data_IF_401882084844
#
_entry.id   IF_401882084844
#
_cell.length_a   1.000
_cell.length_b   1.000
_cell.length_c   1.000
_cell.angle_alpha   90.00
_cell.angle_beta   90.00
_cell.angle_gamma   90.00
#
_symmetry.space_group_name_H-M   'P 1'
#
loop_
_entity.id
_entity.type
_entity.pdbx_description
1 polymer ?
#
# COMPACT_ATOMS: atom_id res chain seq x y z
N UNK A 1 -39.13 42.44 -30.13
CA UNK A 1 -39.59 42.93 -29.32
C UNK A 1 -38.86 43.49 -28.03
N UNK A 2 -38.26 44.46 -27.70
CA UNK A 2 -38.68 45.14 -27.14
C UNK A 2 -39.39 44.81 -24.99
N UNK A 3 -38.67 44.89 -24.21
CA UNK A 3 -38.61 46.10 -23.42
C UNK A 3 -37.68 45.83 -22.77
N UNK A 4 -36.30 47.03 -22.26
CA UNK A 4 -36.05 47.57 -20.82
C UNK A 4 -36.98 47.92 -19.99
N UNK A 5 -36.78 48.04 -18.82
CA UNK A 5 -36.76 49.23 -17.57
C UNK A 5 -35.70 49.31 -16.98
N UNK A 6 -35.26 50.48 -16.62
CA UNK A 6 -34.13 51.55 -15.70
C UNK A 6 -35.76 51.93 -14.95
N UNK A 7 -34.92 51.99 -13.67
CA UNK A 7 -35.54 53.44 -12.35
C UNK A 7 -34.48 53.22 -11.31
N UNK A 8 -33.61 53.55 -11.27
CA UNK A 8 -33.69 55.35 -10.52
C UNK A 8 -33.47 55.55 -8.90
N UNK A 9 -32.91 56.26 -8.77
CA UNK A 9 -32.75 56.88 -7.03
C UNK A 9 -33.59 57.55 -6.70
N UNK A 10 -33.63 57.69 -4.61
CA UNK A 10 -33.77 59.20 -4.85
C UNK A 10 -32.80 59.26 -3.49
N UNK A 11 -32.21 60.58 -3.77
CA UNK A 11 -31.44 61.06 -2.45
C UNK A 11 -32.83 62.31 -2.05
N UNK A 12 -33.03 62.35 -0.50
CA UNK A 12 -33.51 63.26 0.20
C UNK A 12 -32.84 63.86 0.96
N UNK A 13 -31.94 65.31 0.77
CA UNK A 13 -31.43 66.02 1.40
C UNK A 13 -32.52 66.33 2.52
N UNK A 14 -31.82 67.04 4.03
CA UNK A 14 -32.93 67.77 4.43
C UNK A 14 -32.26 68.34 5.63
N UNK A 15 -31.68 69.49 5.60
CA UNK A 15 -31.25 70.77 6.55
C UNK A 15 -31.69 71.27 7.68
N UNK A 16 -31.04 71.65 8.66
CA UNK A 16 -31.36 72.78 9.75
C UNK A 16 -31.78 72.23 11.41
N UNK A 17 -31.67 72.80 12.22
CA UNK A 17 -31.15 74.08 12.77
C UNK A 17 -30.34 73.87 14.11
N UNK A 18 -29.59 75.11 14.33
CA UNK A 18 -28.67 75.12 15.41
C UNK A 18 -29.85 75.57 16.57
N UNK A 19 -29.48 75.01 17.97
CA UNK A 19 -29.43 75.60 18.76
C UNK A 19 -28.61 75.71 20.21
N UNK A 20 -27.92 76.11 20.54
CA UNK A 20 -26.43 76.23 21.62
C UNK A 20 -27.37 76.24 22.38
N UNK A 21 -26.37 74.95 23.56
CA UNK A 21 -26.90 75.31 25.20
C UNK A 21 -25.56 74.90 25.50
N UNK A 22 -24.95 76.16 26.23
CA UNK A 22 -23.76 75.99 26.97
C UNK A 22 -24.23 75.09 28.35
N UNK A 23 -23.33 73.87 28.38
CA UNK A 23 -23.39 73.46 29.73
C UNK A 23 -22.23 72.75 29.75
N UNK A 24 -21.84 72.90 31.42
CA UNK A 24 -20.54 72.96 31.77
C UNK A 24 -19.85 71.44 31.60
N UNK A 25 -18.95 71.41 31.17
CA UNK A 25 -17.84 70.49 30.94
C UNK A 25 -17.62 69.48 32.21
N UNK A 26 -18.11 68.24 32.69
CA UNK A 26 -17.19 67.49 33.84
C UNK A 26 -16.15 66.77 32.77
N UNK A 27 -14.88 66.28 33.28
CA UNK A 27 -13.75 65.49 32.37
C UNK A 27 -14.13 64.09 32.60
N UNK A 28 -14.20 63.00 31.68
CA UNK A 28 -14.80 62.17 31.65
C UNK A 28 -13.55 61.13 32.47
N UNK A 29 -14.22 60.54 33.37
CA UNK A 29 -13.39 59.27 33.93
C UNK A 29 -12.36 58.54 33.33
N UNK A 30 -11.17 58.13 33.24
CA UNK A 30 -10.35 57.11 32.57
C UNK A 30 -11.09 55.81 32.82
N UNK A 31 -11.41 55.42 31.34
CA UNK A 31 -12.11 54.18 31.02
C UNK A 31 -10.65 53.01 31.51
N UNK A 32 -11.40 51.98 32.49
CA UNK A 32 -10.16 50.82 33.08
C UNK A 32 -10.17 50.17 31.69
N UNK A 33 -9.21 50.00 31.21
CA UNK A 33 -8.46 48.92 30.21
C UNK A 33 -8.85 47.50 30.66
N UNK A 34 -10.01 46.62 30.22
CA UNK A 34 -10.16 45.40 30.32
C UNK A 34 -8.40 44.84 30.25
N UNK A 35 -8.85 43.24 31.27
CA UNK A 35 -7.30 43.24 31.39
C UNK A 35 -7.00 42.27 29.64
N UNK A 36 -6.17 42.21 28.91
CA UNK A 36 -6.06 41.31 28.10
C UNK A 36 -5.89 39.93 27.85
N UNK A 37 -6.82 39.42 27.61
CA UNK A 37 -6.73 38.02 27.70
C UNK A 37 -5.44 37.30 27.63
N UNK A 38 -4.99 36.58 28.13
CA UNK A 38 -3.52 35.91 28.08
C UNK A 38 -3.48 34.68 26.59
N UNK A 39 -2.67 34.88 25.82
CA UNK A 39 -3.10 34.12 24.27
C UNK A 39 -3.42 32.62 25.46
N UNK A 40 -4.45 31.91 24.55
CA UNK A 40 -4.50 30.61 25.30
C UNK A 40 -3.62 29.68 23.99
N UNK A 41 -3.16 28.84 25.12
CA UNK A 41 -1.82 28.08 24.45
C UNK A 41 -2.88 27.50 23.00
N UNK A 42 -2.10 27.32 22.19
CA UNK A 42 -2.65 26.44 20.87
C UNK A 42 -2.59 24.87 21.62
N UNK A 43 -3.74 24.74 21.13
CA UNK A 43 -4.11 22.90 21.24
C UNK A 43 -2.59 22.02 20.60
N UNK A 44 -2.36 21.30 21.02
CA UNK A 44 -0.92 20.58 20.49
C UNK A 44 -1.74 19.82 19.53
N UNK A 45 -0.77 19.80 18.34
CA UNK A 45 -1.34 19.18 17.12
C UNK A 45 -1.72 17.91 16.97
N UNK A 46 -2.58 17.31 16.67
CA UNK A 46 -2.96 16.13 16.59
C UNK A 46 -1.83 14.97 16.50
N UNK A 47 -1.48 13.89 17.52
CA UNK A 47 -0.43 13.08 17.07
C UNK A 47 -0.63 12.32 15.86
N UNK A 48 0.79 12.40 14.69
CA UNK A 48 0.26 11.51 13.79
C UNK A 48 -0.28 9.87 13.49
N UNK A 49 -1.21 9.68 12.76
CA UNK A 49 -1.72 8.73 12.97
C UNK A 49 -0.91 6.88 12.73
N UNK A 50 0.61 7.38 12.41
CA UNK A 50 1.25 6.25 12.84
C UNK A 50 1.28 5.87 14.74
N UNK A 51 1.40 6.59 15.35
CA UNK A 51 1.53 6.73 16.49
C UNK A 51 0.28 6.23 17.55
N UNK A 52 -0.99 6.06 16.69
CA UNK A 52 -1.71 5.65 17.50
C UNK A 52 -1.96 4.33 18.01
N UNK A 53 -2.10 4.14 19.05
CA UNK A 53 -2.11 2.90 19.85
C UNK A 53 -0.79 2.35 20.63
N UNK A 54 0.14 3.11 20.64
CA UNK A 54 1.04 3.64 21.28
C UNK A 54 1.25 2.92 22.93
N UNK A 55 1.18 1.77 22.83
CA UNK A 55 1.04 1.39 24.88
C UNK A 55 2.23 2.66 25.23
N UNK A 56 1.90 2.12 26.66
CA UNK A 56 3.40 2.62 27.81
C UNK A 56 4.41 2.34 27.61
N UNK A 57 4.90 1.11 27.31
CA UNK A 57 6.17 1.16 26.72
C UNK A 57 7.05 1.27 25.60
N UNK A 58 6.29 1.83 24.56
CA UNK A 58 6.86 2.26 23.75
C UNK A 58 6.53 4.16 23.51
N UNK A 59 6.17 4.58 24.41
CA UNK A 59 5.89 5.93 24.83
C UNK A 59 6.91 7.14 24.25
N UNK A 60 8.03 6.34 24.65
CA UNK A 60 9.43 6.91 24.68
C UNK A 60 10.28 6.61 23.18
N UNK A 61 9.42 5.74 22.12
CA UNK A 61 9.97 5.68 21.14
C UNK A 61 10.17 6.09 20.42
N UNK A 62 11.04 6.59 19.67
CA UNK A 62 11.80 7.16 18.82
C UNK A 62 11.92 6.38 17.33
N UNK A 63 10.92 5.40 17.16
CA UNK A 63 10.70 4.60 16.11
C UNK A 63 9.94 5.32 15.25
N UNK A 64 9.96 5.35 13.71
CA UNK A 64 9.21 6.06 13.02
C UNK A 64 9.39 5.47 11.80
N UNK A 65 8.38 5.39 11.07
CA UNK A 65 7.93 4.84 9.75
C UNK A 65 9.40 5.56 8.41
N UNK A 66 9.56 4.47 7.86
CA UNK A 66 11.15 4.99 7.06
C UNK A 66 10.55 5.49 6.02
N UNK A 67 11.12 6.73 5.41
CA UNK A 67 10.72 7.32 4.10
C UNK A 67 11.15 7.22 3.09
N UNK A 68 10.59 6.92 1.95
CA UNK A 68 10.79 6.77 0.36
C UNK A 68 11.77 7.40 -0.30
N UNK A 69 12.71 6.94 -0.71
CA UNK A 69 13.37 7.73 -1.66
C UNK A 69 12.66 8.05 -3.29
N UNK A 70 12.63 9.53 -3.41
CA UNK A 70 12.20 9.77 -4.57
C UNK A 70 12.89 10.00 -5.52
N UNK A 71 14.35 9.63 -5.66
CA UNK A 71 15.56 9.85 -6.67
C UNK A 71 15.87 8.46 -7.28
N UNK A 72 16.23 9.12 -8.75
CA UNK A 72 16.78 7.54 -9.29
C UNK A 72 17.86 7.18 -8.42
N UNK A 73 17.91 5.79 -8.35
CA UNK A 73 19.49 5.16 -8.00
C UNK A 73 20.12 4.67 -9.37
N UNK A 74 21.08 4.95 -10.36
CA UNK A 74 21.93 4.77 -10.76
C UNK A 74 22.27 3.23 -10.68
N UNK A 75 22.12 2.07 -11.99
CA UNK A 75 22.19 0.41 -11.54
C UNK A 75 23.54 0.37 -11.20
N UNK A 76 25.01 1.05 -11.47
CA UNK A 76 25.92 0.77 -10.98
C UNK A 76 26.36 0.80 -9.59
N UNK A 77 25.16 1.52 -9.42
CA UNK A 77 24.92 2.75 -7.63
C UNK A 77 24.27 1.40 -7.14
N UNK A 78 23.31 0.03 -7.52
CA UNK A 78 22.56 -0.38 -6.78
C UNK A 78 24.08 -1.83 -6.08
N UNK A 79 23.99 -2.11 -4.94
CA UNK A 79 24.91 -3.42 -4.70
C UNK A 79 24.51 -4.64 -4.65
N UNK A 80 24.09 -4.88 -6.12
CA UNK A 80 23.50 -6.01 -6.06
C UNK A 80 24.20 -7.67 -5.91
N UNK A 81 25.82 -7.09 -5.90
CA UNK A 81 26.40 -8.19 -5.10
C UNK A 81 26.05 -8.76 -3.52
N UNK A 82 25.70 -7.68 -2.61
CA UNK A 82 25.20 -8.11 -1.62
C UNK A 82 24.46 -8.82 -1.52
N UNK A 83 23.39 -9.46 -2.49
CA UNK A 83 22.25 -10.14 -2.17
C UNK A 83 22.56 -11.45 -2.41
N UNK A 84 21.97 -13.11 -1.55
CA UNK A 84 22.11 -14.09 -1.43
C UNK A 84 20.95 -14.61 -2.13
N UNK A 85 21.41 -15.72 -2.34
CA UNK A 85 20.03 -16.57 -3.08
C UNK A 85 20.76 -18.01 -2.92
N UNK A 86 19.44 -18.85 -3.32
CA UNK A 86 20.02 -20.51 -3.25
C UNK A 86 21.18 -20.78 -4.19
N UNK A 87 22.01 -21.92 -4.08
CA UNK A 87 22.42 -22.13 -5.17
C UNK A 87 21.64 -22.53 -6.40
N UNK A 88 22.55 -21.89 -7.82
CA UNK A 88 22.32 -22.26 -9.20
C UNK A 88 20.82 -20.78 -9.18
N UNK A 89 21.04 -20.04 -8.55
CA UNK A 89 19.86 -18.73 -8.80
C UNK A 89 21.17 -17.51 -9.20
N UNK A 90 20.98 -16.86 -10.47
CA UNK A 90 21.03 -15.42 -10.25
C UNK A 90 20.07 -14.02 -9.86
N UNK A 91 20.50 -13.27 -10.24
CA UNK A 91 19.93 -11.90 -9.75
C UNK A 91 20.58 -11.06 -10.48
N UNK A 92 19.87 -10.27 -11.57
CA UNK A 92 20.82 -9.10 -12.24
C UNK A 92 19.32 -7.71 -11.84
N UNK A 93 20.26 -6.38 -11.82
CA UNK A 93 19.35 -5.65 -12.16
C UNK A 93 19.10 -5.55 -13.85
N UNK A 94 18.01 -5.70 -13.96
CA UNK A 94 16.85 -5.63 -14.70
C UNK A 94 16.74 -4.50 -15.50
N UNK A 95 16.07 -3.43 -14.40
CA UNK A 95 15.67 -2.11 -14.91
C UNK A 95 15.78 -0.68 -13.34
N UNK A 96 15.95 0.11 -13.97
CA UNK A 96 16.06 0.96 -12.99
C UNK A 96 15.26 2.91 -13.38
N UNK A 97 15.17 3.68 -12.68
CA UNK A 97 14.94 4.93 -12.93
C UNK A 97 13.43 5.00 -12.81
N UNK A 98 12.66 4.15 -12.04
CA UNK A 98 10.92 4.33 -11.71
C UNK A 98 11.30 4.15 -10.17
N UNK A 99 11.52 5.16 -9.61
CA UNK A 99 11.67 5.78 -8.32
C UNK A 99 10.34 5.51 -7.38
N UNK A 100 9.89 5.02 -6.32
CA UNK A 100 8.74 3.84 -5.90
C UNK A 100 8.16 2.93 -5.96
N UNK A 101 9.04 2.34 -7.35
CA UNK A 101 8.42 0.76 -7.94
C UNK A 101 7.86 -0.09 -6.83
N UNK A 102 6.09 -0.34 -7.13
CA UNK A 102 5.79 -1.34 -6.53
C UNK A 102 5.12 -2.31 -7.33
N UNK A 103 3.71 -2.43 -7.06
CA UNK A 103 2.93 -3.53 -8.46
C UNK A 103 3.22 -3.20 -9.66
N UNK A 104 3.31 -4.47 -9.97
CA UNK A 104 3.45 -4.56 -11.61
C UNK A 104 2.35 -5.42 -12.55
N UNK A 105 1.93 -4.92 -12.94
CA UNK A 105 1.03 -5.79 -14.40
C UNK A 105 1.47 -5.89 -16.09
N UNK A 106 1.52 -6.57 -16.06
CA UNK A 106 2.10 -7.31 -17.71
C UNK A 106 1.24 -6.89 -18.45
N UNK A 107 0.79 -6.38 -19.85
CA UNK A 107 0.27 -5.58 -20.85
C UNK A 107 0.53 -6.85 -21.95
N UNK A 108 -0.82 -7.08 -22.99
CA UNK A 108 -0.56 -8.36 -24.01
C UNK A 108 0.48 -8.10 -24.60
N UNK A 109 0.95 -6.96 -25.05
CA UNK A 109 2.43 -7.02 -25.93
C UNK A 109 3.35 -6.97 -25.04
N UNK A 110 3.39 -7.38 -24.03
CA UNK A 110 4.63 -7.73 -22.96
C UNK A 110 5.21 -6.86 -22.26
N UNK A 111 4.66 -5.29 -22.50
CA UNK A 111 4.83 -4.07 -21.64
C UNK A 111 4.87 -4.52 -19.86
N UNK A 112 5.13 -3.89 -19.07
CA UNK A 112 5.08 -3.99 -17.94
C UNK A 112 5.05 -2.19 -17.30
N UNK A 113 3.41 -2.32 -16.46
CA UNK A 113 3.13 -1.39 -16.00
C UNK A 113 3.81 -1.15 -14.82
N UNK A 114 4.15 -0.36 -14.23
CA UNK A 114 4.86 -0.28 -12.78
C UNK A 114 4.05 0.89 -11.89
N UNK A 115 2.76 0.97 -11.09
CA UNK A 115 2.59 1.35 -9.84
C UNK A 115 3.28 1.70 -8.72
N UNK A 116 3.32 3.47 -8.56
CA UNK A 116 4.22 3.77 -7.20
C UNK A 116 3.38 4.08 -6.04
N UNK A 117 3.56 4.34 -5.02
CA UNK A 117 2.65 5.21 -4.07
C UNK A 117 3.42 6.74 -3.57
N UNK A 118 4.51 7.08 -2.98
CA UNK A 118 5.07 8.28 -2.52
C UNK A 118 4.98 8.95 -4.20
N UNK A 119 5.60 8.79 -4.84
CA UNK A 119 5.84 9.72 -6.42
C UNK A 119 4.60 10.14 -6.89
N UNK A 120 3.78 9.26 -6.98
CA UNK A 120 2.02 9.38 -7.96
C UNK A 120 2.35 9.46 -8.94
N UNK A 121 3.43 8.23 -10.12
CA UNK A 121 3.18 7.94 -11.13
C UNK A 121 2.72 6.15 -10.98
N UNK A 122 2.48 5.82 -12.91
CA UNK A 122 2.33 4.53 -13.26
C UNK A 122 4.03 4.92 -14.13
N UNK A 123 4.66 4.14 -14.52
CA UNK A 123 5.66 3.97 -15.47
C UNK A 123 4.98 3.02 -16.29
N UNK A 124 5.50 2.57 -17.81
CA UNK A 124 5.60 1.80 -18.59
C UNK A 124 6.94 1.41 -18.67
N UNK A 125 7.31 -0.29 -18.45
CA UNK A 125 8.51 -0.47 -19.01
C UNK A 125 8.81 -1.22 -19.93
N UNK A 126 9.64 -1.02 -20.77
CA UNK A 126 9.64 -1.84 -22.10
C UNK A 126 10.93 -2.51 -22.56
N UNK A 127 10.65 -3.51 -22.32
CA UNK A 127 12.06 -4.62 -23.25
C UNK A 127 12.27 -4.96 -24.49
N UNK A 128 12.47 -4.81 -25.03
CA UNK A 128 13.17 -5.08 -26.99
C UNK A 128 14.03 -6.32 -26.62
N UNK A 129 14.79 -6.88 -26.35
CA UNK A 129 15.85 -7.84 -25.31
C UNK A 129 16.99 -7.11 -25.58
N UNK A 130 17.58 -6.09 -25.70
CA UNK A 130 18.94 -5.56 -25.60
C UNK A 130 18.56 -4.38 -24.56
N UNK A 131 17.79 -3.78 -24.61
CA UNK A 131 17.28 -2.59 -23.54
C UNK A 131 16.18 -2.35 -22.98
N UNK A 132 15.98 -2.16 -21.66
CA UNK A 132 14.70 -1.32 -21.12
C UNK A 132 14.51 0.03 -20.61
N UNK A 133 13.83 0.27 -21.40
CA UNK A 133 13.74 1.77 -21.13
C UNK A 133 12.17 1.82 -20.92
N UNK A 134 12.12 3.24 -19.76
CA UNK A 134 10.06 3.49 -19.14
C UNK A 134 10.23 4.65 -19.21
N UNK A 135 8.88 5.34 -19.23
CA UNK A 135 8.73 6.21 -19.08
C UNK A 135 7.16 6.91 -18.33
N UNK A 136 6.94 7.61 -17.63
CA UNK A 136 6.10 8.17 -17.17
C UNK A 136 4.26 7.69 -18.35
N UNK A 137 3.70 7.12 -17.98
CA UNK A 137 2.11 7.18 -18.93
C UNK A 137 1.48 7.44 -18.19
N UNK A 138 1.11 7.92 -16.34
CA UNK A 138 0.47 8.58 -15.26
C UNK A 138 1.11 9.46 -14.93
N UNK A 139 0.96 10.59 -14.24
CA UNK A 139 1.24 11.43 -13.19
C UNK A 139 0.24 11.96 -12.71
N UNK A 140 0.40 12.41 -11.77
CA UNK A 140 -0.05 13.57 -10.26
C UNK A 140 -1.12 12.82 -9.68
N UNK A 141 -1.11 11.33 -9.47
CA UNK A 141 -2.52 10.70 -8.85
C UNK A 141 -2.02 10.96 -7.32
N UNK A 142 -2.61 10.31 -6.95
CA UNK A 142 -2.49 10.30 -5.13
C UNK A 142 -1.97 8.73 -4.47
N UNK A 143 -0.83 8.34 -4.22
CA UNK A 143 -0.47 6.75 -4.36
C UNK A 143 -1.05 5.64 -5.10
N UNK A 144 -0.79 5.72 -6.51
CA UNK A 144 -1.91 5.13 -7.94
C UNK A 144 -0.71 3.56 -7.56
N UNK A 145 -0.50 2.58 -6.45
CA UNK A 145 0.22 1.75 -6.38
C UNK A 145 -0.55 0.54 -6.54
N UNK A 146 -1.92 0.43 -6.84
CA UNK A 146 -2.61 -0.82 -8.03
C UNK A 146 -2.83 -0.75 -8.93
N UNK A 147 -1.90 -1.18 -10.34
CA UNK A 147 -2.10 -1.71 -11.18
C UNK A 147 -2.39 -2.75 -11.67
N UNK A 148 -3.16 -2.84 -12.81
CA UNK A 148 -3.59 -4.40 -13.31
C UNK A 148 -4.00 -4.12 -14.67
N UNK A 149 -3.91 -5.46 -15.44
CA UNK A 149 -4.46 -5.63 -16.77
C UNK A 149 -5.14 -6.17 -17.22
N UNK A 150 -6.10 -5.95 -18.22
CA UNK A 150 -6.82 -6.97 -18.67
C UNK A 150 -7.61 -6.68 -20.07
N UNK A 151 -7.69 -7.27 -20.66
CA UNK A 151 -8.27 -7.18 -22.43
C UNK A 151 -7.69 -5.63 -23.30
N UNK A 152 -6.74 -5.64 -23.17
CA UNK A 152 -6.31 -4.54 -23.72
C UNK A 152 -5.93 -2.75 -22.75
N UNK A 153 -6.36 -3.35 -21.58
CA UNK A 153 -6.99 -2.03 -20.77
C UNK A 153 -6.12 -1.91 -19.58
N UNK A 154 -5.55 -0.71 -19.16
CA UNK A 154 -5.09 -0.70 -18.22
C UNK A 154 -5.65 -0.13 -16.84
N UNK A 155 -5.58 -0.95 -15.88
CA UNK A 155 -6.24 -0.64 -14.56
C UNK A 155 -5.47 0.55 -13.43
N UNK A 156 -5.76 1.25 -13.18
CA UNK A 156 -5.10 2.34 -12.09
C UNK A 156 -5.92 2.86 -10.91
N UNK A 157 -5.47 2.10 -9.64
CA UNK A 157 -6.29 2.24 -8.61
C UNK A 157 -4.74 3.29 -7.91
N UNK A 158 -5.60 4.49 -7.04
CA UNK A 158 -5.08 5.19 -6.38
C UNK A 158 -5.94 4.68 -4.87
N UNK A 159 -5.39 6.21 -3.68
CA UNK A 159 -6.18 6.18 -2.73
C UNK A 159 -7.94 6.60 -3.26
N UNK A 160 -7.71 7.43 -3.81
CA UNK A 160 -9.27 8.49 -4.19
C UNK A 160 -9.53 8.32 -5.63
N UNK A 161 -9.06 7.56 -6.48
CA UNK A 161 -9.56 7.15 -7.84
C UNK A 161 -9.59 5.77 -8.17
N UNK A 162 -10.05 5.61 -9.04
CA UNK A 162 -10.31 4.40 -9.97
C UNK A 162 -9.97 4.49 -12.02
N UNK A 163 -9.07 4.59 -12.36
CA UNK A 163 -8.90 4.89 -13.43
C UNK A 163 -8.72 3.44 -14.94
N UNK A 164 -9.43 3.70 -16.01
CA UNK A 164 -9.22 2.63 -17.19
C UNK A 164 -8.62 3.32 -17.86
N UNK A 165 -7.47 3.04 -18.49
CA UNK A 165 -6.96 3.42 -19.74
C UNK A 165 -7.10 2.10 -20.86
N UNK A 166 -8.41 2.29 -21.92
CA UNK A 166 -8.08 1.68 -23.34
C UNK A 166 -7.45 1.25 -24.06
N UNK A 167 -6.92 0.79 -24.31
CA UNK A 167 -5.89 0.64 -25.54
C UNK A 167 -4.39 1.19 -25.36
N UNK A 168 -4.14 1.66 -23.93
CA UNK A 168 -3.23 2.36 -23.46
C UNK A 168 -1.31 1.61 -24.66
N UNK A 169 -1.45 0.22 -24.97
CA UNK A 169 -0.39 -0.10 -25.59
C UNK A 169 -0.41 0.66 -26.89
N UNK A 170 -1.37 0.92 -27.80
CA UNK A 170 -1.60 1.59 -28.66
C UNK A 170 -1.36 3.24 -28.90
N UNK A 171 -2.18 3.86 -27.77
CA UNK A 171 -1.83 4.97 -27.23
C UNK A 171 -2.05 5.55 -25.53
N UNK A 172 -0.46 5.67 -25.83
CA UNK A 172 -0.23 5.82 -23.98
C UNK A 172 -0.29 7.16 -23.74
N UNK A 173 -0.87 7.98 -24.25
CA UNK A 173 -1.82 9.23 -24.11
C UNK A 173 -3.24 9.17 -24.37
N UNK A 174 -3.91 7.77 -23.89
CA UNK A 174 -5.29 7.87 -23.71
C UNK A 174 -5.63 8.25 -22.63
N UNK A 175 -6.94 9.19 -22.83
CA UNK A 175 -7.73 9.59 -21.85
C UNK A 175 -8.31 8.49 -20.80
N UNK A 176 -7.99 8.69 -19.57
CA UNK A 176 -8.65 7.34 -18.81
C UNK A 176 -10.48 7.77 -18.96
N UNK A 177 -10.91 6.46 -18.78
CA UNK A 177 -12.40 6.46 -17.71
C UNK A 177 -12.25 6.36 -16.69
N UNK A 178 -13.09 7.19 -16.06
CA UNK A 178 -13.04 7.98 -14.41
C UNK A 178 -14.42 6.45 -14.37
N UNK A 179 -13.40 5.31 -13.10
CA UNK A 179 -14.26 4.44 -12.86
C UNK A 179 -14.88 5.04 -11.15
N UNK A 180 -14.20 5.69 -10.29
CA UNK A 180 -14.51 5.66 -9.33
C UNK A 180 -15.85 6.14 -8.50
N UNK A 181 -16.73 6.39 -8.97
CA UNK A 181 -17.91 6.41 -8.42
C UNK A 181 -18.69 4.99 -8.52
N UNK A 182 -18.10 3.97 -8.50
CA UNK A 182 -18.77 2.50 -8.93
C UNK A 182 -17.70 1.88 -7.73
N UNK A 183 -16.89 2.56 -7.25
CA UNK A 183 -16.15 1.37 -6.27
C UNK A 183 -16.15 2.08 -4.68
N UNK A 184 -16.87 2.89 -4.82
CA UNK A 184 -17.11 3.36 -2.80
C UNK A 184 -15.59 3.37 -2.20
N UNK A 185 -15.26 4.45 -2.59
CA UNK A 185 -13.56 4.43 -1.92
C UNK A 185 -14.05 5.46 -0.92
N UNK A 186 -13.32 4.44 0.18
CA UNK A 186 -13.03 5.21 1.84
C UNK A 186 -12.36 5.97 1.60
N UNK A 187 -12.33 7.24 2.22
CA UNK A 187 -11.64 9.07 2.17
C UNK A 187 -10.43 9.01 3.03
N UNK A 188 -10.72 7.82 3.79
CA UNK A 188 -9.01 7.92 4.83
C UNK A 188 -7.85 7.32 3.86
N UNK A 189 -6.62 8.03 4.04
CA UNK A 189 -5.43 7.62 3.44
C UNK A 189 -4.59 6.22 4.11
N UNK A 190 -4.63 5.89 5.32
CA UNK A 190 -4.34 5.15 6.12
C UNK A 190 -4.45 3.81 5.57
N UNK A 191 -3.59 3.23 5.19
CA UNK A 191 -3.60 1.73 4.71
C UNK A 191 -5.22 1.56 3.19
N UNK A 192 -4.85 2.65 2.41
CA UNK A 192 -5.80 2.80 1.24
C UNK A 192 -5.07 3.19 0.13
N UNK A 193 -3.49 2.32 -0.02
CA UNK A 193 -2.70 2.40 -1.06
C UNK A 193 -2.92 0.66 -1.12
N UNK A 194 -3.55 0.84 -2.59
CA UNK A 194 -4.13 -0.71 -2.56
C UNK A 194 -3.43 -1.81 -3.76
N UNK A 195 -3.15 -2.97 -3.67
CA UNK A 195 -2.64 -3.95 -4.72
C UNK A 195 -3.97 -4.25 -5.75
N UNK A 196 -3.96 -4.10 -6.58
CA UNK A 196 -5.21 -5.08 -7.62
C UNK A 196 -4.91 -5.84 -8.60
N UNK A 197 -6.03 -6.80 -8.35
CA UNK A 197 -5.28 -7.81 -9.62
C UNK A 197 -7.00 -8.43 -10.04
N UNK A 198 -6.84 -8.73 -11.41
CA UNK A 198 -8.12 -9.90 -12.29
C UNK A 198 -7.89 -11.66 -11.61
N UNK A 199 -9.10 -11.82 -11.01
CA UNK A 199 -8.99 -13.14 -10.50
C UNK A 199 -8.93 -14.17 -11.62
N UNK A 200 -9.36 -15.94 -11.51
CA UNK A 200 -9.02 -16.56 -12.51
C UNK A 200 -10.61 -16.39 -12.72
N UNK A 201 -11.69 -16.03 -12.15
CA UNK A 201 -12.83 -15.41 -12.40
C UNK A 201 -13.25 -14.32 -13.03
N UNK A 202 -12.29 -13.66 -13.87
CA UNK A 202 -12.59 -12.08 -14.60
C UNK A 202 -12.82 -11.28 -13.67
N UNK A 203 -12.86 -11.19 -12.58
CA UNK A 203 -13.64 -10.21 -11.77
C UNK A 203 -11.66 -9.69 -10.68
N UNK A 204 -12.23 -7.80 -10.89
CA UNK A 204 -11.27 -7.06 -10.05
C UNK A 204 -11.19 -7.21 -8.85
N UNK A 205 -10.27 -7.90 -7.93
CA UNK A 205 -10.06 -8.03 -6.58
C UNK A 205 -9.48 -6.56 -5.97
N UNK A 206 -9.69 -6.09 -5.03
CA UNK A 206 -9.84 -4.58 -4.38
C UNK A 206 -9.75 -4.80 -2.86
N UNK A 207 -8.28 -4.55 -2.05
CA UNK A 207 -8.33 -4.80 -0.44
C UNK A 207 -8.77 -3.67 0.04
N UNK A 208 -9.83 -3.37 0.66
CA UNK A 208 -9.33 -1.65 1.58
C UNK A 208 -9.09 -1.79 2.82
N UNK A 209 -7.96 -1.33 3.86
CA UNK A 209 -7.77 -1.44 4.77
C UNK A 209 -8.04 -0.79 6.20
N UNK A 210 -8.02 -0.82 6.77
CA UNK A 210 -8.24 -0.37 8.01
C UNK A 210 -7.61 1.21 8.03
N UNK A 211 -8.65 2.24 8.50
CA UNK A 211 -8.30 3.72 8.51
C UNK A 211 -7.31 4.09 9.86
N UNK A 212 -6.76 3.10 10.66
CA UNK A 212 -6.33 2.91 11.44
C UNK A 212 -4.88 2.13 11.97
N UNK A 213 -4.14 2.57 12.94
CA UNK A 213 -2.92 1.56 13.24
C UNK A 213 -4.26 0.38 13.88
N UNK A 214 -4.72 1.00 15.13
CA UNK A 214 -5.70 -0.27 15.86
C UNK A 214 -6.96 0.83 16.60
N UNK A 215 -7.99 0.72 16.05
CA UNK A 215 -9.53 1.25 16.27
C UNK A 215 -10.57 0.26 16.32
N UNK A 216 -11.95 0.37 16.71
CA UNK A 216 -13.44 0.22 16.23
C UNK A 216 -13.15 0.77 14.78
N UNK A 217 -13.84 -0.19 13.97
CA UNK A 217 -14.31 0.41 12.58
C UNK A 217 -15.18 1.12 12.52
N UNK A 218 -14.60 2.10 11.90
CA UNK A 218 -16.07 3.58 12.06
C UNK A 218 -17.15 3.16 11.31
N UNK A 219 -16.96 2.23 9.92
CA UNK A 219 -18.12 1.81 9.57
C UNK A 219 -17.70 0.83 8.75
N UNK A 220 -18.21 -0.52 8.35
CA UNK A 220 -18.18 -1.34 7.98
C UNK A 220 -17.57 -1.89 6.42
N UNK A 221 -16.88 -0.35 5.65
CA UNK A 221 -16.26 -0.77 4.69
C UNK A 221 -15.21 -0.80 4.42
N UNK A 222 -14.37 -0.92 5.93
CA UNK A 222 -12.87 -0.90 5.87
C UNK A 222 -12.47 -2.44 6.60
N UNK A 223 -11.22 -2.85 6.15
CA UNK A 223 -10.51 -4.04 6.38
C UNK A 223 -11.18 -5.06 6.15
N UNK A 224 -11.30 -4.87 4.69
CA UNK A 224 -12.31 -6.18 3.32
C UNK A 224 -11.17 -6.28 2.16
N UNK A 225 -11.37 -7.41 1.86
CA UNK A 225 -11.19 -7.61 0.57
C UNK A 225 -12.57 -7.67 -0.28
N UNK A 226 -12.61 -7.32 -0.89
CA UNK A 226 -13.47 -6.89 -1.96
C UNK A 226 -13.32 -7.34 -3.89
N UNK A 227 -14.37 -8.09 -4.30
CA UNK A 227 -14.01 -7.80 -5.74
C UNK A 227 -15.47 -7.30 -6.92
N UNK A 228 -15.22 -6.61 -7.60
CA UNK A 228 -15.85 -6.45 -8.99
C UNK A 228 -15.96 -6.37 -9.76
N UNK A 229 -16.70 -6.66 -10.77
CA UNK A 229 -17.10 -6.75 -12.07
C UNK A 229 -15.69 -5.79 -12.69
N UNK A 230 -15.11 -5.77 -13.95
CA UNK A 230 -14.55 -5.31 -14.70
C UNK A 230 -14.80 -3.72 -14.94
N UNK A 231 -16.25 -3.35 -14.96
CA UNK A 231 -17.07 -2.12 -15.15
C UNK A 231 -16.97 -1.92 -13.96
N UNK A 232 -16.76 -2.00 -13.11
CA UNK A 232 -16.78 -1.69 -11.12
C UNK A 232 -18.17 -1.77 -10.66
N UNK A 233 -18.91 -2.49 -11.42
CA UNK A 233 -20.43 -3.22 -11.00
C UNK A 233 -20.32 -4.53 -9.65
N UNK A 234 -21.29 -5.10 -9.57
CA UNK A 234 -21.25 -6.57 -8.97
C UNK A 234 -20.55 -6.44 -7.60
N UNK A 235 -20.12 -5.28 -6.59
CA UNK A 235 -19.37 -5.43 -5.47
C UNK A 235 -19.55 -7.08 -4.76
N UNK A 236 -18.69 -7.17 -4.28
CA UNK A 236 -18.72 -8.47 -3.08
C UNK A 236 -18.15 -8.12 -2.02
N UNK A 237 -18.41 -8.40 -0.91
CA UNK A 237 -17.38 -8.43 -0.03
C UNK A 237 -16.91 -9.92 0.44
N UNK A 238 -15.46 -10.43 0.36
CA UNK A 238 -14.86 -11.85 0.38
C UNK A 238 -14.65 -11.76 1.66
N UNK A 239 -13.99 -10.87 2.28
CA UNK A 239 -12.89 -11.54 3.68
C UNK A 239 -13.77 -9.72 4.55
N UNK A 240 -13.71 -10.28 6.14
CA UNK A 240 -13.49 -9.32 6.77
C UNK A 240 -12.74 -9.15 7.50
N UNK A 241 -12.62 -7.77 8.64
CA UNK A 241 -11.64 -8.61 9.77
C UNK A 241 -9.92 -8.48 9.08
N UNK A 242 -9.42 -7.67 7.64
CA UNK A 242 -8.27 -7.79 7.31
C UNK A 242 -7.57 -6.46 7.21
N UNK A 243 -6.77 -5.99 7.93
CA UNK A 243 -6.04 -4.83 8.84
C UNK A 243 -5.51 -4.11 7.47
N UNK A 244 -4.53 -5.00 6.94
CA UNK A 244 -3.93 -4.28 5.56
C UNK A 244 -2.91 -5.10 4.61
N UNK A 245 -4.18 -5.75 2.94
CA UNK A 245 -3.64 -6.69 2.37
C UNK A 245 -2.89 -5.36 1.16
N UNK A 246 -1.50 -5.62 1.32
CA UNK A 246 -0.99 -5.59 -0.04
C UNK A 246 -0.60 -6.44 -1.01
N UNK A 247 -0.92 -7.62 -1.05
CA UNK A 247 -0.40 -8.68 -1.79
C UNK A 247 -1.27 -9.83 -1.81
N UNK A 248 -1.74 -10.44 -2.63
CA UNK A 248 -2.47 -11.76 -2.96
C UNK A 248 -1.93 -12.27 -4.15
N UNK A 249 -2.43 -13.51 -4.43
CA UNK A 249 -2.20 -14.06 -5.51
C UNK A 249 -3.31 -15.65 -5.60
N UNK A 250 -3.66 -15.94 -6.44
CA UNK A 250 -4.77 -17.38 -6.24
C UNK A 250 -3.62 -19.13 -6.42
N UNK A 251 -4.09 -19.59 -5.42
CA UNK A 251 -3.01 -21.06 -5.42
C UNK A 251 -3.24 -21.70 -7.02
N UNK A 252 -2.47 -21.95 -7.46
CA UNK A 252 -2.59 -22.69 -8.96
C UNK A 252 -3.36 -23.86 -8.96
N UNK A 253 -3.46 -24.97 -8.11
CA UNK A 253 -4.32 -25.93 -8.21
C UNK A 253 -5.71 -25.70 -7.54
N UNK A 254 -6.16 -25.41 -6.41
CA UNK A 254 -7.08 -25.13 -5.81
C UNK A 254 -7.74 -24.00 -6.12
N UNK A 255 -7.72 -22.88 -6.53
CA UNK A 255 -7.84 -21.63 -7.45
C UNK A 255 -7.88 -20.28 -5.94
N UNK A 256 -7.95 -21.39 -4.78
CA UNK A 256 -8.29 -19.99 -3.88
C UNK A 256 -7.31 -18.91 -3.20
N UNK A 257 -7.99 -17.70 -3.14
CA UNK A 257 -6.71 -16.56 -3.06
C UNK A 257 -6.19 -17.05 -1.25
N UNK A 258 -4.51 -16.43 -1.90
CA UNK A 258 -3.84 -16.09 -0.74
C UNK A 258 -3.84 -14.92 -0.59
N UNK A 259 -3.48 -14.51 0.61
CA UNK A 259 -3.12 -13.03 0.80
C UNK A 259 -2.07 -12.74 1.97
N UNK A 260 -1.34 -11.95 1.81
CA UNK A 260 -0.75 -11.04 2.46
C UNK A 260 -1.25 -10.19 3.68
N UNK A 261 -0.99 -10.13 4.93
CA UNK A 261 -1.58 -9.35 6.03
C UNK A 261 -0.62 -8.74 7.41
N UNK A 262 -0.88 -7.28 6.56
CA UNK A 262 0.45 -6.87 7.99
C UNK A 262 -0.29 -6.62 9.59
N UNK A 263 0.31 -6.86 10.08
CA UNK A 263 -0.54 -6.60 11.71
C UNK A 263 -0.36 -4.82 12.02
N UNK A 264 -0.65 -4.93 13.46
CA UNK A 264 -0.59 -3.73 14.23
C UNK A 264 0.39 -3.41 14.25
N UNK A 265 0.69 -1.39 14.92
CA UNK A 265 2.24 -1.19 15.72
C UNK A 265 1.75 -1.19 16.45
N UNK A 266 2.88 -0.85 17.27
CA UNK A 266 2.92 -0.70 18.85
C UNK A 266 2.66 -1.62 20.04
N UNK A 267 2.87 -3.11 19.30
CA UNK A 267 2.43 -4.09 21.05
C UNK A 267 3.86 -4.40 21.52
N UNK A 268 4.95 -4.24 20.92
CA UNK A 268 6.27 -4.66 20.88
C UNK A 268 7.07 -4.72 19.74
N UNK A 269 8.62 -5.32 20.09
CA UNK A 269 9.38 -5.59 19.14
C UNK A 269 8.69 -7.09 18.48
N UNK A 270 8.58 -8.17 19.20
CA UNK A 270 8.21 -9.56 18.84
C UNK A 270 6.90 -9.69 18.53
N UNK A 271 5.82 -8.72 18.66
CA UNK A 271 4.24 -9.02 18.13
C UNK A 271 3.54 -7.91 17.84
N UNK A 272 2.73 -8.31 17.35
CA UNK A 272 1.70 -9.08 16.58
C UNK A 272 2.57 -10.01 15.08
N UNK A 273 2.88 -11.04 14.76
CA UNK A 273 3.60 -11.53 13.86
C UNK A 273 2.83 -10.42 12.67
N UNK A 274 3.03 -10.11 11.25
CA UNK A 274 2.57 -10.42 10.18
C UNK A 274 2.43 -12.27 9.84
N UNK A 275 1.06 -12.19 8.63
CA UNK A 275 0.51 -13.13 8.26
C UNK A 275 0.65 -13.90 6.88
N UNK A 276 0.58 -14.73 6.58
CA UNK A 276 -0.06 -15.35 5.68
C UNK A 276 -1.77 -15.54 5.65
N UNK A 277 -2.62 -15.47 4.63
CA UNK A 277 -3.33 -16.21 4.78
C UNK A 277 -3.72 -16.83 3.70
N UNK A 278 -5.07 -17.87 4.29
CA UNK A 278 -5.55 -18.18 2.39
C UNK A 278 -7.12 -18.06 2.84
N UNK A 279 -7.93 -17.69 1.93
CA UNK A 279 -9.51 -17.59 1.54
C UNK A 279 -9.98 -19.17 1.61
N UNK A 280 -10.23 -19.72 2.47
CA UNK A 280 -11.18 -21.41 2.29
C UNK A 280 -12.73 -21.03 1.21
N UNK A 281 -13.20 -19.82 1.98
CA UNK A 281 -14.49 -19.56 1.19
C UNK A 281 -14.80 -18.10 1.25
N UNK A 282 -15.96 -17.37 1.30
CA UNK A 282 -16.35 -15.99 1.47
C UNK A 282 -17.14 -15.61 2.15
N UNK A 283 -17.11 -14.64 3.05
CA UNK A 283 -17.85 -14.47 4.01
C UNK A 283 -16.72 -14.78 6.00
N UNK A 284 -15.35 -15.19 5.67
CA UNK A 284 -14.48 -15.56 6.95
C UNK A 284 -14.18 -13.75 7.27
N UNK A 285 -13.72 -13.91 8.45
CA UNK A 285 -13.07 -13.19 9.36
C UNK A 285 -11.85 -12.94 9.86
N UNK A 286 -11.14 -12.71 9.61
CA UNK A 286 -9.31 -12.60 9.80
C UNK A 286 -9.15 -11.24 11.10
N UNK A 287 -9.75 -11.67 11.74
CA UNK A 287 -9.53 -10.78 13.18
C UNK A 287 -9.63 -9.59 13.80
N UNK A 288 -8.89 -8.62 12.58
CA UNK A 288 -8.71 -7.25 13.11
C UNK A 288 -10.21 -6.32 13.26
N UNK A 289 -10.54 -5.87 14.43
CA UNK A 289 -9.40 -5.11 15.11
C UNK A 289 -9.17 -6.01 16.76
N UNK A 290 -9.79 -6.93 16.87
CA UNK A 290 -10.01 -7.72 17.88
C UNK A 290 -8.78 -8.53 18.19
N UNK A 291 -9.04 -9.24 17.29
CA UNK A 291 -7.47 -10.51 17.50
C UNK A 291 -6.42 -10.22 16.09
N UNK A 292 -5.35 -10.67 16.47
CA UNK A 292 -4.51 -10.79 15.66
C UNK A 292 -3.61 -12.00 15.77
N UNK A 293 -3.08 -12.52 14.29
CA UNK A 293 -3.09 -13.98 14.09
C UNK A 293 -3.25 -14.90 14.52
N UNK A 294 -4.67 -14.71 14.39
CA UNK A 294 -6.10 -16.11 15.04
C UNK A 294 -5.82 -16.33 16.24
N UNK A 295 -4.97 -15.73 16.79
CA UNK A 295 -5.50 -16.32 18.62
C UNK A 295 -4.57 -15.05 19.68
N UNK A 296 -4.26 -14.19 19.17
CA UNK A 296 -3.76 -12.90 19.99
C UNK A 296 -4.68 -12.47 20.29
N UNK A 297 -4.86 -11.92 21.49
CA UNK A 297 -6.29 -10.61 21.80
C UNK A 297 -5.42 -9.39 21.72
N UNK A 298 -6.27 -7.98 21.00
CA UNK A 298 -5.48 -6.62 21.16
C UNK A 298 -5.81 -6.04 22.00
N UNK A 299 -4.96 -5.97 23.08
CA UNK A 299 -4.52 -4.78 24.04
C UNK A 299 -5.34 -3.50 24.53
N UNK A 300 -5.47 -2.78 23.52
CA UNK A 300 -6.34 -1.89 23.46
C UNK A 300 -8.22 -1.56 22.83
N UNK A 301 -8.18 -2.45 22.03
CA UNK A 301 -9.39 -2.97 21.54
C UNK A 301 -10.18 -4.19 21.69
N UNK A 302 -10.45 -3.52 23.20
CA UNK A 302 -11.25 -5.39 23.69
C UNK A 302 -11.98 -5.54 23.63
N UNK A 303 -12.46 -6.78 23.47
CA UNK A 303 -14.06 -7.48 23.29
C UNK A 303 -14.06 -8.80 23.76
N UNK A 304 -14.69 -9.76 24.47
CA UNK A 304 -15.24 -11.02 24.79
C UNK A 304 -14.76 -11.80 23.96
N UNK A 305 -14.29 -12.79 24.35
CA UNK A 305 -13.52 -14.15 22.94
C UNK A 305 -13.30 -13.47 21.54
N UNK A 306 -12.37 -12.50 21.55
CA UNK A 306 -12.27 -11.62 20.39
C UNK A 306 -11.37 -12.32 19.65
N UNK A 307 -10.99 -13.98 19.94
CA UNK A 307 -10.52 -14.68 18.65
C UNK A 307 -11.59 -16.14 18.21
N UNK A 308 -12.73 -15.71 19.00
CA UNK A 308 -13.64 -16.83 18.41
C UNK A 308 -14.51 -16.53 16.72
N UNK A 309 -14.09 -17.45 16.10
CA UNK A 309 -14.88 -17.63 14.68
C UNK A 309 -13.58 -16.80 13.96
N UNK A 310 -12.38 -16.56 14.29
CA UNK A 310 -11.19 -16.06 13.11
C UNK A 310 -10.56 -17.13 12.92
N UNK A 311 -9.78 -16.80 11.21
CA UNK A 311 -9.40 -17.52 10.58
C UNK A 311 -8.15 -17.80 11.00
N UNK A 312 -7.70 -19.00 11.09
CA UNK A 312 -6.40 -19.25 11.73
C UNK A 312 -5.22 -18.73 10.11
N UNK A 313 -3.94 -18.10 10.32
CA UNK A 313 -3.13 -18.23 9.21
C UNK A 313 -2.50 -19.41 8.97
N UNK A 314 -2.20 -19.21 7.21
CA UNK A 314 -1.04 -20.51 6.62
C UNK A 314 -0.12 -20.64 7.40
N UNK A 315 0.45 -19.19 7.49
CA UNK A 315 1.80 -19.04 8.44
C UNK A 315 2.10 -17.32 9.12
N UNK A 316 3.28 -18.04 10.27
CA UNK A 316 3.58 -16.20 10.36
C UNK A 316 4.61 -15.99 9.77
N UNK A 317 4.76 -14.67 9.29
CA UNK A 317 5.45 -14.25 8.58
C UNK A 317 6.54 -12.98 9.38
N UNK A 318 6.41 -13.70 10.73
CA UNK A 318 7.81 -12.85 11.45
C UNK A 318 7.12 -10.87 11.79
N UNK A 319 7.13 -10.97 12.97
CA UNK A 319 6.59 -9.21 13.27
C UNK A 319 7.11 -8.18 12.92
N UNK A 320 6.32 -7.01 12.24
CA UNK A 320 6.76 -6.04 11.39
C UNK A 320 7.54 -5.93 10.37
N UNK A 321 7.17 -7.62 9.90
CA UNK A 321 7.92 -7.72 8.68
C UNK A 321 7.88 -7.21 7.03
N UNK A 322 6.43 -6.46 7.52
CA UNK A 322 5.93 -5.16 6.39
C UNK A 322 5.85 -6.42 4.90
N UNK A 323 5.45 -7.69 5.40
CA UNK A 323 4.89 -8.50 4.14
C UNK A 323 3.80 -7.72 3.39
N UNK A 324 4.37 -7.75 2.10
CA UNK A 324 4.02 -7.45 0.55
C UNK A 324 3.54 -8.42 -0.26
N UNK A 325 3.98 -7.97 -1.51
CA UNK A 325 3.57 -8.77 -2.78
C UNK A 325 3.80 -9.82 -2.54
N UNK A 326 2.84 -11.08 -3.25
CA UNK A 326 3.27 -12.13 -3.04
C UNK A 326 2.41 -12.96 -4.27
N UNK A 327 3.31 -14.06 -4.65
CA UNK A 327 3.56 -14.78 -6.28
C UNK A 327 3.72 -16.20 -5.81
N UNK A 328 2.48 -17.08 -6.24
CA UNK A 328 2.80 -18.60 -6.59
C UNK A 328 3.62 -18.81 -7.70
N UNK A 329 4.83 -19.16 -7.46
CA UNK A 329 5.91 -19.81 -8.92
C UNK A 329 4.90 -21.08 -9.44
N UNK A 330 4.97 -20.80 -10.37
CA UNK A 330 4.19 -21.51 -11.42
C UNK A 330 5.10 -21.79 -12.96
N UNK A 331 5.88 -21.69 -12.76
CA UNK A 331 7.00 -21.72 -14.26
C UNK A 331 7.95 -22.84 -13.87
N UNK A 332 8.69 -22.82 -14.88
CA UNK A 332 9.42 -24.49 -15.24
C UNK A 332 10.68 -23.97 -15.09
N UNK A 333 11.25 -23.00 -14.97
CA UNK A 333 13.04 -22.22 -14.55
C UNK A 333 13.62 -23.38 -13.64
N UNK A 334 12.52 -22.59 -12.83
CA UNK A 334 12.85 -22.54 -11.25
C UNK A 334 13.09 -24.75 -10.48
N UNK A 335 13.85 -24.95 -9.62
CA UNK A 335 13.62 -26.03 -9.53
C UNK A 335 12.32 -26.67 -8.92
N UNK A 336 11.92 -27.86 -9.08
CA UNK A 336 11.04 -28.20 -8.84
C UNK A 336 9.80 -28.60 -7.64
N UNK A 337 11.09 -27.95 -6.61
CA UNK A 337 10.69 -27.58 -4.95
C UNK A 337 10.17 -26.35 -5.22
N UNK A 338 9.89 -25.43 -5.94
CA UNK A 338 9.43 -23.79 -6.15
C UNK A 338 8.50 -23.90 -7.13
N UNK A 339 8.08 -25.34 -7.55
CA UNK A 339 6.88 -25.56 -8.12
C UNK A 339 5.28 -25.35 -7.09
N UNK A 340 4.71 -24.19 -7.27
CA UNK A 340 3.43 -24.32 -6.43
C UNK A 340 3.72 -23.36 -4.59
N UNK A 341 4.59 -22.99 -4.61
CA UNK A 341 5.37 -22.25 -3.75
C UNK A 341 5.22 -20.72 -4.01
N UNK A 342 4.61 -20.23 -2.77
CA UNK A 342 4.59 -18.92 -2.41
C UNK A 342 5.73 -17.85 -2.61
N UNK A 343 6.02 -17.03 -3.18
CA UNK A 343 7.12 -15.76 -3.08
C UNK A 343 6.47 -14.91 -2.61
N UNK A 344 7.27 -14.19 -1.51
CA UNK A 344 6.58 -13.43 -0.60
C UNK A 344 8.04 -12.43 -0.27
N UNK A 345 7.11 -11.27 -0.56
CA UNK A 345 8.45 -10.24 -0.44
C UNK A 345 8.07 -9.07 1.08
N UNK A 346 9.51 -9.32 1.83
CA UNK A 346 9.07 -8.91 3.17
C UNK A 346 10.03 -7.54 3.01
N UNK A 347 9.02 -6.42 2.73
CA UNK A 347 9.75 -5.15 2.95
C UNK A 347 10.74 -4.46 3.89
N UNK A 348 10.33 -4.93 5.11
CA UNK A 348 10.81 -4.57 6.52
C UNK A 348 10.25 -3.82 7.35
N UNK A 349 10.95 -3.94 8.37
CA UNK A 349 10.34 -3.66 9.46
C UNK A 349 10.89 -1.61 9.85
N UNK A 350 10.55 -1.23 10.25
CA UNK A 350 10.15 0.06 10.23
C UNK A 350 9.85 0.31 12.09
N UNK A 351 9.01 -0.63 12.62
CA UNK A 351 8.25 -0.39 14.18
C UNK A 351 8.72 -1.66 14.91
N UNK A 352 10.25 -1.47 14.94
CA UNK A 352 10.93 -2.46 15.82
C UNK A 352 12.34 -2.24 16.12
N UNK A 353 12.98 -2.61 16.91
CA UNK A 353 14.65 -1.89 17.18
C UNK A 353 15.25 -2.75 16.60
N UNK A 354 15.69 -3.86 16.57
CA UNK A 354 16.68 -4.89 16.21
C UNK A 354 15.29 -5.02 13.88
N UNK A 355 16.45 -4.34 13.43
CA UNK A 355 14.99 -4.59 12.02
C UNK A 355 15.24 -6.40 11.52
N UNK A 356 13.54 -6.00 10.58
CA UNK A 356 13.35 -7.76 10.46
C UNK A 356 12.63 -7.71 8.55
N UNK A 357 12.46 -8.44 8.18
CA UNK A 357 12.35 -8.43 7.18
C UNK A 357 13.43 -8.08 5.90
N UNK A 358 13.27 -7.30 5.18
CA UNK A 358 14.39 -6.91 3.97
C UNK A 358 14.84 -8.20 2.70
N UNK A 359 13.96 -8.92 2.88
CA UNK A 359 14.15 -9.79 2.19
C UNK A 359 12.75 -10.89 1.20
N UNK A 360 13.06 -11.73 0.50
CA UNK A 360 11.91 -12.29 -0.16
C UNK A 360 11.95 -14.01 0.61
N UNK A 361 10.91 -14.13 0.88
CA UNK A 361 10.99 -15.34 1.39
C UNK A 361 10.14 -17.14 0.34
N UNK A 362 10.47 -17.91 0.54
CA UNK A 362 9.83 -19.03 0.14
C UNK A 362 8.72 -19.28 1.24
N UNK A 363 7.37 -19.60 0.68
CA UNK A 363 6.13 -20.25 1.35
C UNK A 363 5.88 -22.23 0.82
N UNK A 364 6.47 -22.52 1.57
CA UNK A 364 6.19 -24.05 0.93
C UNK A 364 4.87 -24.63 2.19
N UNK A 365 3.96 -24.52 1.60
CA UNK A 365 2.45 -25.39 1.93
C UNK A 365 1.88 -26.56 1.44
N UNK A 366 0.86 -27.53 2.00
CA UNK A 366 0.29 -28.45 1.39
C UNK A 366 -0.86 -27.21 0.47
N UNK A 367 -2.04 -27.71 -0.22
CA UNK A 367 -2.42 -26.96 -0.41
C UNK A 367 -4.32 -26.78 -0.41
N UNK A 368 -4.10 -27.26 1.25
CA UNK A 368 -5.05 -26.87 2.01
C UNK A 368 -4.44 -26.00 3.24
N UNK A 369 -3.43 -25.31 2.73
CA UNK A 369 -2.66 -24.43 3.89
C UNK A 369 -1.86 -24.86 5.13
N UNK A 370 -1.76 -26.21 4.74
CA UNK A 370 -1.01 -26.90 6.57
C UNK A 370 0.47 -26.88 6.24
N UNK A 371 1.25 -27.64 6.90
CA UNK A 371 2.68 -27.98 6.91
C UNK A 371 3.47 -26.98 6.33
N UNK A 372 2.81 -25.38 6.51
CA UNK A 372 4.13 -24.48 5.86
C UNK A 372 5.53 -24.38 6.25
N UNK A 373 5.84 -24.02 5.41
CA UNK A 373 7.77 -23.68 6.25
C UNK A 373 7.85 -22.66 5.41
N UNK A 374 8.52 -21.63 6.38
CA UNK A 374 9.14 -20.05 5.27
C UNK A 374 10.68 -20.46 5.43
N UNK A 375 11.23 -20.60 4.66
CA UNK A 375 13.01 -20.08 4.09
C UNK A 375 13.31 -18.90 2.99
N UNK A 376 14.09 -18.56 3.44
CA UNK A 376 14.94 -17.48 2.69
C UNK A 376 15.01 -17.85 1.52
N UNK A 377 14.88 -17.00 0.29
CA UNK A 377 15.46 -17.07 -1.14
C UNK A 377 16.09 -16.23 -1.80
N UNK A 378 15.49 -14.75 -1.03
CA UNK A 378 16.36 -13.13 -1.57
C UNK A 378 17.06 -12.80 -0.45
N UNK A 379 18.25 -12.82 0.00
CA UNK A 379 18.83 -12.21 1.63
C UNK A 379 19.83 -10.68 1.08
N UNK A 380 19.79 -9.66 2.18
CA UNK A 380 21.66 -8.97 2.01
C UNK A 380 20.84 -7.86 1.60
N UNK A 381 19.28 -7.23 0.99
CA UNK A 381 19.05 -5.82 1.22
C UNK A 381 19.30 -5.17 2.58
N UNK A 382 19.77 -5.57 3.91
CA UNK A 382 20.06 -5.35 4.85
C UNK A 382 21.06 -5.88 5.55
N UNK A 383 21.90 -5.16 6.44
CA UNK A 383 23.00 -5.68 7.48
C UNK A 383 22.65 -6.03 8.46
N UNK A 384 22.69 -7.20 9.30
CA UNK A 384 22.35 -7.15 10.39
C UNK A 384 23.09 -6.74 11.97
N UNK A 385 24.31 -6.49 11.36
CA UNK A 385 25.51 -5.98 12.21
C UNK A 385 25.03 -4.50 12.47
N UNK A 386 24.86 -3.48 11.58
CA UNK A 386 25.16 -2.29 11.83
C UNK A 386 23.32 -2.10 11.67
N UNK A 387 22.41 -2.84 11.25
CA UNK A 387 21.01 -2.43 11.41
C UNK A 387 20.61 -1.09 9.81
N UNK A 388 22.01 -1.36 8.97
CA UNK A 388 21.82 -0.53 7.92
C UNK A 388 20.92 -1.42 7.11
N UNK A 389 20.38 -0.27 6.02
CA UNK A 389 19.58 -1.28 4.60
C UNK A 389 19.54 -0.06 3.72
N UNK A 390 20.07 -1.00 2.31
CA UNK A 390 19.85 -0.30 0.98
C UNK A 390 18.68 -0.62 -0.07
N UNK A 391 18.12 -1.59 0.24
CA UNK A 391 17.15 -1.77 -0.49
C UNK A 391 15.86 -2.50 0.09
N UNK A 392 14.03 -2.52 -0.60
CA UNK A 392 13.84 -2.43 0.27
C UNK A 392 12.00 -3.54 -0.99
N UNK A 393 12.42 -4.92 -1.19
CA UNK A 393 11.77 -5.49 -2.51
C UNK A 393 10.41 -5.48 -1.41
N UNK A 394 9.79 -5.28 -2.61
CA UNK A 394 8.14 -4.80 -2.37
C UNK A 394 7.15 -5.94 -3.47
N UNK A 395 7.24 -6.14 -4.79
CA UNK A 395 6.07 -6.68 -5.42
C UNK A 395 7.04 -7.71 -6.38
N UNK A 396 6.06 -8.98 -6.70
CA UNK A 396 7.02 -10.28 -7.77
C UNK A 396 6.14 -10.60 -8.15
N UNK A 397 6.21 -10.67 -9.69
CA UNK A 397 5.71 -10.81 -11.26
C UNK A 397 6.51 -11.82 -11.76
N UNK A 398 5.97 -13.28 -11.89
CA UNK A 398 6.82 -13.94 -12.97
C UNK A 398 6.50 -13.84 -14.25
N UNK A 399 7.27 -13.94 -15.09
CA UNK A 399 7.77 -13.90 -16.49
C UNK A 399 7.30 -14.91 -17.37
N UNK A 400 6.95 -15.08 -18.44
CA UNK A 400 6.62 -15.58 -19.19
C UNK A 400 7.56 -17.09 -19.88
N UNK A 401 8.83 -16.91 -19.39
CA UNK A 401 10.23 -17.41 -19.82
C UNK A 401 10.13 -18.43 -18.11
N UNK A 402 9.40 -17.85 -17.09
CA UNK A 402 9.98 -18.42 -16.07
C UNK A 402 10.31 -18.01 -14.43
N UNK A 403 11.71 -17.14 -15.61
CA UNK A 403 12.04 -15.95 -14.53
C UNK A 403 10.89 -15.20 -13.46
N UNK A 404 11.77 -14.66 -12.66
CA UNK A 404 10.85 -14.02 -11.26
C UNK A 404 11.00 -12.62 -11.71
N UNK A 405 10.60 -11.65 -11.44
CA UNK A 405 10.97 -10.15 -11.49
C UNK A 405 10.85 -9.34 -9.94
N UNK A 406 11.23 -8.71 -9.14
CA UNK A 406 10.77 -8.27 -8.17
C UNK A 406 10.96 -6.52 -8.12
N UNK A 407 10.26 -6.05 -7.52
CA UNK A 407 10.53 -4.66 -7.24
C UNK A 407 11.08 -4.17 -5.77
N UNK A 408 11.53 -3.04 -6.52
CA UNK A 408 12.08 -2.37 -5.17
C UNK A 408 11.82 -0.93 -4.89
N UNK A 409 11.23 -0.72 -3.98
CA UNK A 409 10.39 0.36 -3.58
C UNK A 409 11.77 1.78 -3.21
N UNK A 410 12.93 1.13 -2.82
CA UNK A 410 13.97 2.00 -2.11
C UNK A 410 14.40 2.52 -3.12
N UNK A 411 14.73 1.70 -4.03
CA UNK A 411 16.05 1.98 -5.22
C UNK A 411 15.13 2.34 -6.69
N UNK A 412 13.98 2.31 -6.69
CA UNK A 412 13.41 2.17 -7.98
C UNK A 412 13.93 1.57 -8.74
N UNK A 413 13.96 0.20 -8.54
CA UNK A 413 14.90 -0.73 -9.69
C UNK A 413 13.63 -2.25 -9.64
N UNK A 414 14.00 -2.98 -10.78
CA UNK A 414 13.34 -3.77 -11.03
C UNK A 414 14.80 -5.29 -11.03
N UNK A 415 14.38 -6.15 -10.23
CA UNK A 415 15.59 -7.28 -10.19
C UNK A 415 14.81 -8.11 -11.03
N UNK A 416 15.60 -9.20 -11.73
CA UNK A 416 15.40 -10.69 -12.78
C UNK A 416 15.77 -11.50 -11.99
N UNK A 417 15.59 -12.44 -11.46
CA UNK A 417 16.05 -13.60 -10.88
C UNK A 417 15.85 -14.84 -11.82
N UNK A 418 16.95 -15.46 -12.29
CA UNK A 418 16.56 -16.84 -13.13
C UNK A 418 17.04 -17.59 -12.34
N UNK A 419 16.96 -18.98 -13.10
CA UNK A 419 18.06 -20.31 -12.40
C UNK A 419 18.93 -21.24 -13.62
N UNK A 420 19.88 -21.38 -13.32
CA UNK A 420 20.22 -22.08 -14.59
C UNK A 420 21.37 -23.51 -13.72
N UNK A 421 20.54 -24.56 -13.99
CA UNK A 421 21.09 -26.02 -13.60
C UNK A 421 22.14 -26.40 -13.85
N UNK A 422 23.06 -25.85 -14.93
CA UNK A 422 24.80 -25.80 -15.51
C UNK A 422 25.58 -25.25 -14.18
N UNK A 423 25.32 -24.66 -13.66
CA UNK A 423 26.41 -23.57 -12.73
C UNK A 423 26.39 -24.67 -11.35
N UNK A 424 25.27 -25.79 -11.21
CA UNK A 424 25.23 -26.41 -9.55
C UNK A 424 26.64 -27.38 -10.13
N UNK A 425 26.83 -27.85 -11.35
CA UNK A 425 27.82 -28.97 -11.70
C UNK A 425 28.86 -28.06 -11.79
N UNK A 426 29.58 -27.18 -12.01
CA UNK A 426 31.03 -26.28 -12.44
C UNK A 426 31.34 -25.76 -10.58
N UNK A 427 30.74 -26.25 -9.43
CA UNK A 427 31.22 -26.40 -8.13
C UNK A 427 31.65 -27.61 -7.67
#
# INVERSE_FOLDING_TARGET
>A
MKQRYISLAYMTVLASSLLALQGCATAPAPKAEAPKAAPVAAAPAPAPAWKQGMGPDMATSKLAPLPGKMTVTPANEIPIDKLKLPPGFKIEVWATGMPGARAMARGDNGKIYIGTRAIGRVYELTDNGKERTNRVVVDKLVQPAGVAFKDGSLYVMSINKVLRYDGIEKNPTVAPVDLTARFNLPPEQHHNWKYIAFGPDGKLYVPFGAPCNICELPTPEYAQIRRYNPDGSGMEVLATGVRNTVGFDWHPTTKQLWFTNHARDWMGDDKPNDTLHRMQKTGLNYGFPHCHEGNMPDDVVKKANPCAGVEQPVSLMGPHTAVMGMKFYTGNMFPAEYKNAALVARKGSWNRNQKTGFDVVMVKASADGKNAKVTPFITGFMNPADQSFWGRPAYLMQMPDGSMLVSDEQLGAIYRVTYNKRQLAAK
#
